data_IF_175582864172
#
_entry.id   IF_175582864172
#
_cell.length_a   1.000
_cell.length_b   1.000
_cell.length_c   1.000
_cell.angle_alpha   90.00
_cell.angle_beta   90.00
_cell.angle_gamma   90.00
#
_symmetry.space_group_name_H-M   'P 1'
#
loop_
_entity.id
_entity.type
_entity.pdbx_description
1 polymer ?
#
# COMPACT_ATOMS: atom_id res chain seq x y z
N UNK A 1 66.29 46.18 16.54
CA UNK A 1 66.83 46.21 14.80
C UNK A 1 66.64 45.14 14.53
N UNK A 2 65.56 44.38 13.72
CA UNK A 2 63.83 44.75 13.00
C UNK A 2 63.30 44.11 12.99
N UNK A 3 62.19 44.13 13.17
CA UNK A 3 61.36 43.07 13.16
C UNK A 3 60.50 42.75 12.18
N UNK A 4 60.55 42.14 10.90
CA UNK A 4 59.68 41.67 9.86
C UNK A 4 58.43 40.93 9.92
N UNK A 5 57.12 41.78 10.04
CA UNK A 5 56.29 41.52 9.99
C UNK A 5 55.71 41.05 8.31
N UNK A 6 55.65 39.21 8.41
CA UNK A 6 55.25 38.81 7.47
C UNK A 6 53.59 38.76 6.99
N UNK A 7 53.10 39.89 6.56
CA UNK A 7 51.67 39.80 6.12
C UNK A 7 51.35 39.05 5.06
N UNK A 8 50.63 37.97 5.26
CA UNK A 8 50.27 36.70 4.55
C UNK A 8 48.88 37.58 4.09
N UNK A 9 48.48 38.02 2.90
CA UNK A 9 47.27 38.64 2.56
C UNK A 9 46.82 37.10 2.23
N UNK A 10 45.74 36.60 2.48
CA UNK A 10 44.89 35.51 2.04
C UNK A 10 43.84 36.12 1.12
N UNK A 11 43.97 35.90 -0.45
CA UNK A 11 42.85 36.63 -1.09
C UNK A 11 42.18 34.97 -1.42
N UNK A 12 41.05 35.42 -0.87
CA UNK A 12 40.01 34.47 -0.69
C UNK A 12 38.98 34.74 -2.40
N UNK A 13 39.22 33.61 -3.91
CA UNK A 13 38.32 33.89 -4.29
C UNK A 13 37.26 33.16 -4.12
N UNK A 14 36.53 34.21 -4.10
CA UNK A 14 35.32 33.74 -4.01
C UNK A 14 34.53 33.67 -5.57
N UNK A 15 34.60 32.11 -6.10
CA UNK A 15 34.22 32.01 -7.01
C UNK A 15 32.54 31.89 -7.48
N UNK A 16 31.50 33.14 -7.36
CA UNK A 16 30.14 33.37 -7.89
C UNK A 16 30.47 32.21 -9.18
N UNK A 17 29.80 31.23 -9.19
CA UNK A 17 29.00 30.43 -10.17
C UNK A 17 27.96 30.68 -10.05
N UNK A 18 27.60 32.39 -11.29
CA UNK A 18 26.42 32.74 -11.55
C UNK A 18 25.95 31.75 -12.69
N UNK A 19 25.19 30.67 -12.36
CA UNK A 19 24.63 29.35 -13.11
C UNK A 19 23.65 30.54 -13.78
N UNK A 20 24.18 30.93 -15.26
CA UNK A 20 22.91 31.56 -16.00
C UNK A 20 22.14 30.30 -16.84
N UNK A 21 21.26 29.86 -16.53
CA UNK A 21 20.82 28.87 -17.34
C UNK A 21 20.01 29.56 -18.11
N UNK A 22 20.11 30.00 -19.41
CA UNK A 22 19.14 30.80 -20.07
C UNK A 22 17.93 29.41 -20.47
N UNK A 23 17.01 30.04 -20.15
CA UNK A 23 15.55 29.10 -20.28
C UNK A 23 15.19 29.49 -21.50
N UNK A 24 15.61 27.82 -22.28
CA UNK A 24 15.52 28.41 -23.90
C UNK A 24 14.13 27.96 -24.11
N UNK A 25 13.22 29.21 -24.31
CA UNK A 25 11.79 29.30 -24.64
C UNK A 25 11.90 28.74 -26.40
N UNK A 26 12.09 27.29 -26.04
CA UNK A 26 11.56 26.53 -27.34
C UNK A 26 10.22 26.12 -27.75
N UNK A 27 9.24 26.50 -28.34
CA UNK A 27 7.90 26.11 -28.20
C UNK A 27 8.09 24.69 -27.94
N UNK A 28 7.70 23.79 -27.82
CA UNK A 28 6.89 22.53 -27.40
C UNK A 28 6.74 22.05 -28.70
N UNK A 29 7.06 21.19 -29.92
CA UNK A 29 6.64 20.60 -31.58
C UNK A 29 5.48 20.57 -30.95
N UNK A 30 4.82 20.73 -32.04
CA UNK A 30 3.39 20.07 -32.10
C UNK A 30 2.94 19.43 -33.11
N UNK A 31 2.28 18.73 -32.23
CA UNK A 31 1.35 18.49 -31.88
C UNK A 31 1.13 18.41 -30.26
N UNK A 32 0.65 19.54 -29.74
CA UNK A 32 0.74 19.19 -27.99
C UNK A 32 -0.01 17.76 -27.37
N UNK A 33 -0.74 17.33 -28.25
CA UNK A 33 -1.58 16.20 -28.18
C UNK A 33 -1.31 15.52 -28.74
N UNK A 34 -0.61 13.94 -27.96
CA UNK A 34 0.02 12.92 -29.16
C UNK A 34 -1.80 12.46 -28.98
N UNK A 35 -1.73 12.46 -30.97
CA UNK A 35 -2.78 11.49 -31.35
C UNK A 35 -3.04 10.13 -31.76
N UNK A 36 -3.95 9.11 -31.02
CA UNK A 36 -3.73 7.55 -31.24
C UNK A 36 -4.72 7.30 -31.89
N UNK A 37 -4.68 6.30 -32.44
CA UNK A 37 -5.76 5.75 -33.91
C UNK A 37 -6.79 5.29 -33.26
N UNK A 38 -8.02 6.31 -33.34
CA UNK A 38 -9.52 5.80 -33.23
C UNK A 38 -9.87 4.36 -33.71
N UNK A 39 -10.53 3.46 -32.91
CA UNK A 39 -10.82 2.32 -33.16
C UNK A 39 -12.35 2.04 -33.40
N UNK A 40 -12.15 1.46 -34.75
CA UNK A 40 -13.74 1.22 -35.91
C UNK A 40 -14.03 0.22 -34.74
N UNK A 41 -15.65 0.35 -35.21
CA UNK A 41 -17.06 -0.32 -35.32
C UNK A 41 -16.30 -1.77 -34.64
N UNK A 42 -16.85 -1.98 -33.37
CA UNK A 42 -16.80 -2.95 -32.74
C UNK A 42 -17.56 -4.45 -32.38
N UNK A 43 -16.61 -5.20 -32.94
CA UNK A 43 -17.31 -6.59 -33.16
C UNK A 43 -17.72 -6.84 -31.24
N UNK A 44 -18.48 -8.63 -31.28
CA UNK A 44 -18.50 -8.81 -29.61
C UNK A 44 -17.47 -9.65 -29.49
N UNK A 45 -16.56 -9.84 -29.72
CA UNK A 45 -14.75 -10.27 -29.35
C UNK A 45 -14.15 -9.48 -29.04
N UNK A 46 -14.04 -8.18 -29.44
CA UNK A 46 -13.93 -7.01 -29.22
C UNK A 46 -13.98 -5.89 -28.27
N UNK A 47 -15.78 -6.09 -28.24
CA UNK A 47 -16.23 -5.48 -26.96
C UNK A 47 -15.95 -5.83 -25.61
N UNK A 48 -15.75 -7.38 -25.45
CA UNK A 48 -15.11 -7.78 -23.99
C UNK A 48 -13.57 -7.82 -24.03
N UNK A 49 -13.01 -7.35 -25.09
CA UNK A 49 -11.57 -7.29 -24.84
C UNK A 49 -11.87 -5.20 -24.05
N UNK A 50 -12.28 -4.50 -24.73
CA UNK A 50 -12.03 -3.29 -24.56
C UNK A 50 -12.80 -3.21 -23.29
N UNK A 51 -13.94 -3.47 -22.25
CA UNK A 51 -14.32 -3.81 -21.01
C UNK A 51 -13.31 -4.54 -20.51
N UNK A 52 -12.43 -5.25 -20.15
CA UNK A 52 -11.08 -6.03 -19.73
C UNK A 52 -10.53 -4.67 -19.84
N UNK A 53 -10.11 -3.86 -20.46
CA UNK A 53 -9.28 -2.95 -20.62
C UNK A 53 -9.79 -1.77 -19.92
N UNK A 54 -11.02 -1.54 -19.99
CA UNK A 54 -11.84 -0.56 -18.97
C UNK A 54 -11.75 -0.82 -17.32
N UNK A 55 -11.60 -2.13 -17.32
CA UNK A 55 -11.93 -2.35 -15.80
C UNK A 55 -10.47 -2.68 -15.13
N UNK A 56 -9.54 -3.20 -16.01
CA UNK A 56 -7.98 -3.14 -15.55
C UNK A 56 -7.43 -1.17 -15.33
N UNK A 57 -7.73 -0.29 -15.96
CA UNK A 57 -7.42 0.61 -16.16
C UNK A 57 -8.24 1.32 -14.89
N UNK A 58 -9.36 1.00 -14.63
CA UNK A 58 -10.08 1.04 -13.21
C UNK A 58 -9.59 0.89 -11.68
N UNK A 59 -8.88 -0.23 -11.98
CA UNK A 59 -8.31 -1.05 -10.81
C UNK A 59 -6.72 -0.61 -10.73
N UNK A 60 -6.23 0.30 -11.58
CA UNK A 60 -5.13 0.75 -11.45
C UNK A 60 -5.29 2.08 -11.13
N UNK A 61 -6.03 2.95 -11.82
CA UNK A 61 -6.30 4.13 -10.87
C UNK A 61 -7.02 4.10 -9.61
N UNK A 62 -7.66 2.98 -9.55
CA UNK A 62 -7.93 2.79 -7.72
C UNK A 62 -6.91 2.53 -6.81
N UNK A 63 -5.94 1.45 -7.19
CA UNK A 63 -4.78 1.84 -6.41
C UNK A 63 -3.68 2.74 -5.95
N UNK A 64 -3.91 3.21 -7.25
CA UNK A 64 -3.42 4.48 -7.53
C UNK A 64 -3.82 6.17 -6.81
N UNK A 65 -4.87 5.82 -6.07
CA UNK A 65 -5.60 6.67 -5.44
C UNK A 65 -5.87 7.82 -6.50
N UNK A 66 -6.14 7.70 -7.68
CA UNK A 66 -6.53 8.53 -8.59
C UNK A 66 -8.17 8.80 -9.28
N UNK A 67 -8.88 7.81 -8.53
CA UNK A 67 -10.24 8.08 -8.61
C UNK A 67 -11.20 8.60 -7.36
N UNK A 68 -11.93 9.37 -7.66
CA UNK A 68 -12.79 9.79 -6.58
C UNK A 68 -13.15 8.79 -5.23
N UNK A 69 -13.51 9.02 -4.41
CA UNK A 69 -14.54 7.97 -3.31
C UNK A 69 -15.49 7.52 -3.66
N UNK A 70 -15.36 6.27 -3.66
CA UNK A 70 -16.43 5.50 -4.35
C UNK A 70 -17.16 4.19 -3.40
N UNK A 71 -18.06 3.84 -3.50
CA UNK A 71 -19.11 3.10 -2.38
C UNK A 71 -19.37 1.39 -3.42
N UNK A 72 -19.31 1.51 -4.27
CA UNK A 72 -18.85 -0.28 -4.65
C UNK A 72 -18.42 0.26 -6.09
N UNK A 73 -17.57 -1.34 -6.69
CA UNK A 73 -17.17 -1.40 -8.18
C UNK A 73 -18.35 -0.99 -9.26
N UNK A 74 -17.77 -0.31 -10.24
CA UNK A 74 -18.29 -0.38 -11.22
C UNK A 74 -18.88 -1.71 -11.57
N UNK A 75 -20.33 -1.89 -11.98
CA UNK A 75 -21.37 -3.08 -11.98
C UNK A 75 -20.85 -3.68 -13.01
N UNK A 76 -20.36 -2.87 -14.49
CA UNK A 76 -19.72 -3.98 -15.56
C UNK A 76 -18.51 -4.01 -15.42
N UNK A 77 -17.45 -4.16 -14.29
CA UNK A 77 -16.39 -4.73 -13.74
C UNK A 77 -16.64 -6.00 -12.65
N UNK A 78 -17.84 -6.64 -12.51
CA UNK A 78 -18.37 -7.68 -11.69
C UNK A 78 -17.55 -8.60 -11.35
N UNK A 79 -16.92 -8.82 -13.05
CA UNK A 79 -16.54 -10.15 -13.50
C UNK A 79 -15.08 -10.31 -13.63
N UNK A 80 -14.75 -9.28 -14.03
CA UNK A 80 -13.58 -8.70 -13.95
C UNK A 80 -12.87 -8.71 -12.55
N UNK A 81 -13.49 -7.86 -11.67
CA UNK A 81 -12.80 -8.03 -10.46
C UNK A 81 -12.83 -9.27 -9.65
N UNK A 82 -14.25 -9.84 -9.78
CA UNK A 82 -14.04 -11.50 -9.47
C UNK A 82 -12.69 -12.52 -9.87
N UNK A 83 -12.67 -12.01 -11.04
CA UNK A 83 -11.49 -13.23 -11.77
C UNK A 83 -10.20 -12.40 -11.50
N UNK A 84 -10.31 -11.21 -11.27
CA UNK A 84 -8.68 -10.99 -10.29
C UNK A 84 -8.38 -11.49 -8.97
N UNK A 85 -9.84 -11.41 -8.43
CA UNK A 85 -8.73 -11.72 -6.44
C UNK A 85 -9.32 -12.75 -6.97
N UNK A 86 -9.81 -13.68 -7.60
CA UNK A 86 -9.97 -15.75 -6.97
C UNK A 86 -8.76 -16.10 -8.19
N UNK A 87 -7.89 -15.16 -9.52
CA UNK A 87 -7.04 -15.07 -10.04
C UNK A 87 -5.50 -15.52 -9.75
N UNK A 88 -4.63 -15.55 -10.88
CA UNK A 88 -3.40 -15.56 -10.43
C UNK A 88 -2.74 -14.10 -9.95
N UNK A 89 -3.75 -13.59 -10.73
CA UNK A 89 -3.11 -11.77 -10.77
C UNK A 89 -3.04 -10.89 -9.62
N UNK A 90 -3.95 -11.61 -8.82
CA UNK A 90 -3.78 -11.11 -7.00
C UNK A 90 -3.27 -11.58 -6.65
N UNK A 91 -2.59 -13.18 -6.65
CA UNK A 91 -1.61 -13.65 -6.14
C UNK A 91 -0.18 -13.01 -6.13
N UNK A 92 0.08 -12.49 -7.77
CA UNK A 92 1.13 -12.04 -8.02
C UNK A 92 1.51 -10.63 -7.51
N UNK A 93 0.38 -9.89 -7.25
CA UNK A 93 0.64 -8.27 -7.09
C UNK A 93 1.12 -8.82 -5.38
N UNK A 94 0.22 -9.23 -4.97
CA UNK A 94 0.62 -9.70 -3.30
C UNK A 94 2.57 -10.07 -2.71
N UNK A 95 2.28 -11.13 -4.40
CA UNK A 95 3.86 -11.55 -3.84
C UNK A 95 4.80 -10.85 -4.18
N UNK A 96 4.62 -10.19 -4.50
CA UNK A 96 5.32 -8.94 -5.50
C UNK A 96 5.70 -7.60 -4.41
N UNK A 97 4.64 -7.00 -4.20
CA UNK A 97 4.86 -6.03 -2.43
C UNK A 97 5.43 -6.77 -1.78
N UNK A 98 4.93 -8.42 -1.17
CA UNK A 98 5.72 -8.62 -0.34
C UNK A 98 7.19 -8.87 -0.28
N UNK A 99 7.38 -9.46 -1.54
CA UNK A 99 9.09 -9.03 -1.70
C UNK A 99 9.65 -8.22 -1.89
N UNK A 100 9.12 -7.19 -2.46
CA UNK A 100 10.17 -5.53 -2.46
C UNK A 100 10.21 -5.51 -0.81
N UNK A 101 9.28 -5.12 -0.09
CA UNK A 101 9.45 -4.99 1.57
C UNK A 101 10.46 -6.03 2.23
N UNK A 102 10.48 -7.07 1.85
CA UNK A 102 11.46 -8.25 2.43
C UNK A 102 12.72 -7.83 2.02
N UNK A 103 12.92 -7.60 1.24
CA UNK A 103 14.23 -6.74 0.00
C UNK A 103 14.38 -5.90 1.05
N UNK A 104 13.42 -4.78 1.28
CA UNK A 104 14.09 -3.16 1.48
C UNK A 104 14.28 -3.85 3.27
N UNK A 105 13.34 -4.47 4.04
CA UNK A 105 14.05 -5.06 5.50
C UNK A 105 15.00 -5.30 5.05
N UNK A 106 15.70 -6.56 4.94
CA UNK A 106 16.98 -6.68 4.76
C UNK A 106 17.98 -6.13 4.38
N UNK A 107 18.00 -4.83 4.28
CA UNK A 107 19.05 -3.72 3.70
C UNK A 107 18.90 -2.43 4.41
N UNK A 108 17.84 -2.65 5.56
CA UNK A 108 17.67 -1.52 7.12
C UNK A 108 18.52 -2.38 7.63
N UNK A 109 20.11 -1.22 8.51
CA UNK A 109 20.78 -0.93 9.53
C UNK A 109 19.54 -1.23 10.98
N UNK A 110 19.13 -2.32 11.23
CA UNK A 110 18.94 -1.73 12.96
C UNK A 110 19.38 -1.05 13.94
N UNK A 111 18.76 -0.15 14.75
CA UNK A 111 19.41 0.35 15.74
C UNK A 111 20.15 -0.09 16.92
N UNK A 112 19.36 -1.53 17.33
CA UNK A 112 19.37 -1.71 18.13
C UNK A 112 19.12 -2.06 19.70
N UNK A 113 18.27 -1.13 20.01
CA UNK A 113 17.88 -0.25 21.04
C UNK A 113 16.62 -0.79 21.04
N UNK A 114 16.06 -1.86 20.17
CA UNK A 114 14.65 -2.44 20.25
C UNK A 114 13.44 -1.98 19.99
N UNK A 115 14.06 -0.53 19.36
CA UNK A 115 12.93 0.56 18.68
C UNK A 115 12.54 0.73 17.40
N UNK A 116 12.99 -0.39 16.38
CA UNK A 116 12.96 -0.40 15.02
C UNK A 116 11.88 -1.35 15.09
N UNK A 117 10.06 -0.40 14.31
CA UNK A 117 8.83 -1.05 14.34
C UNK A 117 8.32 -1.56 12.77
N UNK A 118 7.97 -2.54 12.21
CA UNK A 118 7.41 -3.02 11.40
C UNK A 118 5.90 -2.47 11.61
N UNK A 119 4.93 -2.07 10.61
CA UNK A 119 3.67 -1.98 11.04
C UNK A 119 2.54 -2.50 9.87
N UNK A 120 2.14 -3.71 10.06
CA UNK A 120 1.19 -4.08 9.37
C UNK A 120 -0.54 -3.50 9.88
N UNK A 121 -1.31 -3.24 8.93
CA UNK A 121 -2.95 -3.37 8.98
C UNK A 121 -2.91 -4.80 8.86
N UNK A 122 -4.30 -5.27 9.39
CA UNK A 122 -4.92 -6.92 9.68
C UNK A 122 -5.86 -6.91 8.20
N UNK A 123 -6.81 -6.57 8.45
CA UNK A 123 -7.69 -6.54 7.09
C UNK A 123 -7.45 -6.77 5.85
N UNK A 124 -7.51 -7.17 4.82
CA UNK A 124 -7.29 -6.99 3.54
C UNK A 124 -5.37 -6.97 3.39
N UNK A 125 -4.51 -6.89 4.68
CA UNK A 125 -2.92 -7.13 4.60
C UNK A 125 -2.53 -8.02 5.32
N UNK A 126 -2.69 -8.81 6.36
CA UNK A 126 -2.50 -10.10 7.27
C UNK A 126 -3.73 -11.22 6.80
N UNK A 127 -4.95 -11.19 6.78
CA UNK A 127 -6.21 -11.97 7.01
C UNK A 127 -6.81 -11.17 5.70
N UNK A 128 -7.36 -12.21 4.44
CA UNK A 128 -8.54 -11.65 3.77
C UNK A 128 -9.75 -12.44 4.09
N UNK A 129 -10.70 -11.10 4.15
CA UNK A 129 -11.99 -11.23 4.23
C UNK A 129 -12.68 -11.49 2.81
N UNK A 130 -11.71 -11.97 1.49
CA UNK A 130 -12.37 -12.20 0.39
C UNK A 130 -13.72 -13.32 0.24
N UNK A 131 -13.04 -14.73 1.38
CA UNK A 131 -14.89 -15.12 1.50
C UNK A 131 -16.23 -14.50 1.88
N UNK A 132 -15.67 -13.66 2.88
CA UNK A 132 -16.91 -12.50 3.18
C UNK A 132 -17.81 -12.12 1.30
N UNK A 133 -16.46 -11.15 1.11
CA UNK A 133 -16.71 -10.69 -0.19
C UNK A 133 -17.15 -11.60 -1.49
N UNK A 134 -17.17 -12.55 -1.30
CA UNK A 134 -17.48 -13.65 -2.26
C UNK A 134 -18.81 -13.61 -2.27
N UNK A 135 -19.43 -14.05 -0.83
CA UNK A 135 -20.54 -13.86 -0.77
C UNK A 135 -21.53 -12.47 -0.75
N UNK A 136 -20.84 -11.56 -1.18
CA UNK A 136 -21.50 -10.00 -1.02
C UNK A 136 -20.93 -9.10 -2.68
N UNK A 137 -21.20 -10.17 -3.51
CA UNK A 137 -20.93 -9.96 -5.01
C UNK A 137 -19.39 -9.14 -5.04
N UNK A 138 -18.27 -9.31 -4.64
CA UNK A 138 -17.00 -8.91 -4.58
C UNK A 138 -16.98 -7.52 -4.62
N UNK A 139 -17.56 -6.80 -4.14
CA UNK A 139 -17.91 -5.41 -3.99
C UNK A 139 -19.05 -4.35 -4.91
N UNK A 140 -19.97 -4.74 -5.22
CA UNK A 140 -21.31 -4.60 -6.04
C UNK A 140 -22.21 -4.00 -4.66
N UNK A 141 -22.37 -4.85 -3.75
CA UNK A 141 -22.99 -4.43 -2.67
C UNK A 141 -22.23 -2.89 -1.89
N UNK A 142 -23.00 -2.22 -1.29
CA UNK A 142 -22.66 -1.37 -0.18
C UNK A 142 -22.62 -2.10 1.21
N UNK A 143 -21.05 -1.51 1.46
CA UNK A 143 -20.27 -2.20 2.30
C UNK A 143 -21.33 -2.39 3.96
N UNK A 144 -21.62 -3.32 4.46
CA UNK A 144 -22.28 -3.14 5.43
C UNK A 144 -21.78 -3.80 6.54
N UNK A 145 -21.64 -2.31 7.73
CA UNK A 145 -20.55 -2.72 8.93
C UNK A 145 -21.20 -3.73 9.89
N UNK A 146 -22.42 -3.69 10.26
CA UNK A 146 -22.87 -4.70 10.59
C UNK A 146 -23.19 -6.43 10.47
N UNK A 147 -23.15 -6.36 9.29
CA UNK A 147 -22.82 -7.79 8.39
C UNK A 147 -21.18 -8.09 8.40
N UNK A 148 -20.70 -7.56 8.44
CA UNK A 148 -19.30 -7.51 8.56
C UNK A 148 -18.41 -7.70 10.16
N UNK A 149 -18.87 -6.98 10.67
CA UNK A 149 -18.89 -7.33 12.39
C UNK A 149 -19.55 -8.71 12.41
N UNK A 150 -20.34 -9.16 12.61
CA UNK A 150 -20.39 -10.56 12.42
C UNK A 150 -19.88 -11.86 11.61
N UNK A 151 -19.36 -11.14 10.67
CA UNK A 151 -18.19 -12.09 9.96
C UNK A 151 -16.93 -11.99 10.61
N UNK A 152 -16.34 -11.11 11.25
CA UNK A 152 -15.39 -10.68 11.96
C UNK A 152 -15.50 -11.87 13.61
N UNK A 153 -16.82 -12.06 13.85
CA UNK A 153 -16.86 -12.54 15.35
C UNK A 153 -16.54 -14.24 14.60
N UNK A 154 -16.50 -14.72 13.60
CA UNK A 154 -16.39 -16.08 13.27
C UNK A 154 -14.85 -16.33 13.49
N UNK A 155 -13.93 -15.37 13.46
CA UNK A 155 -12.18 -15.88 13.86
C UNK A 155 -12.08 -16.87 12.52
N UNK A 156 -12.27 -16.64 11.50
CA UNK A 156 -12.39 -17.48 10.25
C UNK A 156 -11.88 -17.16 8.97
N UNK A 157 -11.21 -15.55 9.15
CA UNK A 157 -10.77 -15.13 7.79
C UNK A 157 -8.85 -15.60 7.79
N UNK A 158 -8.73 -15.75 6.59
CA UNK A 158 -7.59 -16.68 6.22
C UNK A 158 -6.79 -15.69 5.97
N UNK A 159 -4.83 -16.46 6.45
CA UNK A 159 -4.47 -15.81 6.16
C UNK A 159 -3.86 -15.18 4.45
N UNK A 160 -3.19 -13.98 4.43
CA UNK A 160 -2.75 -13.63 3.14
C UNK A 160 -1.41 -14.50 2.90
N UNK A 161 -1.15 -15.12 2.61
CA UNK A 161 -0.02 -16.16 2.67
C UNK A 161 1.24 -15.88 2.29
N UNK A 162 1.55 -14.61 1.16
CA UNK A 162 3.03 -13.38 1.23
C UNK A 162 2.83 -12.48 2.50
N UNK A 163 1.88 -12.34 3.04
CA UNK A 163 2.10 -11.32 3.79
C UNK A 163 2.37 -12.27 5.06
N UNK A 164 1.91 -13.71 5.10
CA UNK A 164 2.28 -14.26 6.62
C UNK A 164 3.82 -14.84 6.10
N UNK A 165 4.21 -15.04 5.28
CA UNK A 165 5.90 -15.23 4.70
C UNK A 165 6.73 -14.26 4.94
N UNK A 166 6.14 -12.70 4.25
CA UNK A 166 6.97 -11.63 5.24
C UNK A 166 6.92 -11.12 6.48
N UNK A 167 5.90 -11.34 7.24
CA UNK A 167 5.63 -11.55 8.98
C UNK A 167 6.66 -12.68 9.30
N UNK A 168 6.77 -13.30 9.14
CA UNK A 168 7.84 -14.32 9.79
C UNK A 168 9.51 -13.58 9.30
N UNK A 169 9.56 -13.49 8.28
CA UNK A 169 10.74 -12.92 8.21
C UNK A 169 11.49 -11.60 8.59
N UNK A 170 10.28 -10.57 9.25
CA UNK A 170 10.37 -9.48 9.65
C UNK A 170 11.06 -10.00 10.97
N UNK A 171 10.07 -10.71 11.72
CA UNK A 171 10.64 -10.86 13.20
C UNK A 171 11.90 -11.90 13.22
N UNK A 172 12.14 -12.50 12.29
CA UNK A 172 13.48 -13.00 12.03
C UNK A 172 14.63 -12.19 11.92
N UNK A 173 14.31 -11.08 11.43
CA UNK A 173 15.10 -9.82 11.34
C UNK A 173 15.40 -9.18 12.40
N UNK A 174 14.45 -9.45 13.50
CA UNK A 174 14.83 -8.67 14.32
C UNK A 174 13.75 -7.12 14.43
N UNK A 175 12.97 -6.99 13.70
CA UNK A 175 11.80 -6.02 13.82
C UNK A 175 10.97 -6.21 14.62
N UNK A 176 10.13 -5.34 15.61
CA UNK A 176 9.37 -5.36 16.25
C UNK A 176 8.54 -5.20 15.06
N UNK A 177 6.76 -5.81 15.80
CA UNK A 177 6.16 -5.88 14.92
C UNK A 177 4.56 -5.36 15.71
N UNK A 178 4.56 -4.18 15.47
CA UNK A 178 3.13 -3.41 15.43
C UNK A 178 2.03 -3.99 14.65
N UNK A 179 0.76 -4.31 14.79
CA UNK A 179 -0.79 -4.94 14.32
C UNK A 179 -1.19 -3.27 14.47
N UNK A 180 -2.02 -2.49 13.61
CA UNK A 180 -2.61 -1.56 13.72
C UNK A 180 -3.88 -1.73 12.82
N UNK A 181 -5.11 -1.70 13.41
CA UNK A 181 -6.43 -2.16 12.64
C UNK A 181 -7.76 -1.19 12.99
N UNK A 182 -8.56 -1.05 11.89
CA UNK A 182 -9.72 -0.65 12.23
C UNK A 182 -10.74 -1.37 12.83
N UNK A 183 -10.56 -2.18 12.78
CA UNK A 183 -11.28 -3.74 13.78
C UNK A 183 -11.52 -2.59 14.84
N UNK A 184 -13.17 -2.71 15.70
CA UNK A 184 -13.28 -1.99 17.06
C UNK A 184 -12.16 -2.73 18.12
N UNK A 185 -12.13 -1.95 19.05
CA UNK A 185 -11.85 -2.55 20.49
C UNK A 185 -12.43 -4.03 20.89
N UNK A 186 -13.68 -3.84 21.18
CA UNK A 186 -14.63 -5.17 21.29
C UNK A 186 -14.62 -6.18 20.70
N UNK A 187 -13.75 -6.53 19.57
CA UNK A 187 -13.51 -7.24 18.52
C UNK A 187 -12.19 -7.71 19.00
N UNK A 188 -11.29 -6.99 20.17
CA UNK A 188 -9.66 -7.39 20.40
C UNK A 188 -9.87 -9.35 20.31
N UNK A 189 -10.28 -9.61 21.60
CA UNK A 189 -10.25 -11.36 21.79
C UNK A 189 -10.31 -12.09 20.49
N UNK A 190 -11.38 -12.05 19.32
CA UNK A 190 -11.70 -12.77 18.27
C UNK A 190 -10.78 -11.78 17.32
N UNK A 191 -10.01 -10.85 17.03
CA UNK A 191 -9.35 -11.00 16.60
C UNK A 191 -7.66 -11.63 16.82
N UNK A 192 -7.47 -11.49 18.14
CA UNK A 192 -5.96 -11.78 18.61
C UNK A 192 -6.12 -13.50 17.69
N UNK A 193 -7.35 -14.15 18.18
CA UNK A 193 -7.92 -15.75 17.69
C UNK A 193 -7.73 -15.63 16.81
N UNK A 194 -8.53 -14.98 15.66
CA UNK A 194 -8.10 -15.26 14.16
C UNK A 194 -6.63 -14.98 13.46
N UNK A 195 -6.09 -14.31 14.22
CA UNK A 195 -4.43 -14.13 13.54
C UNK A 195 -4.00 -15.51 14.71
N UNK A 196 -4.02 -16.06 15.54
CA UNK A 196 -3.08 -16.74 15.70
C UNK A 196 -3.65 -18.13 14.79
N UNK A 197 -5.14 -18.61 14.78
CA UNK A 197 -5.27 -19.60 13.77
C UNK A 197 -4.77 -19.76 12.41
N UNK A 198 -4.48 -18.40 11.76
CA UNK A 198 -4.30 -18.25 10.73
C UNK A 198 -2.61 -17.99 10.69
N UNK A 199 -2.01 -18.25 12.12
CA UNK A 199 -0.23 -18.35 11.85
C UNK A 199 0.57 -17.55 12.38
N UNK A 200 -0.44 -16.17 12.17
CA UNK A 200 0.08 -14.33 13.10
C UNK A 200 0.56 -14.99 14.55
N UNK A 201 1.51 -14.74 14.98
CA UNK A 201 2.18 -14.92 16.70
C UNK A 201 3.44 -13.60 16.67
N UNK A 202 3.50 -13.38 17.97
CA UNK A 202 4.77 -13.04 18.79
C UNK A 202 4.90 -11.46 18.34
N UNK A 203 3.75 -11.03 17.18
CA UNK A 203 3.87 -9.35 17.42
C UNK A 203 3.85 -8.78 19.03
N UNK A 204 4.28 -7.97 18.56
CA UNK A 204 4.82 -6.87 20.03
C UNK A 204 3.20 -5.67 20.72
N UNK A 205 2.62 -5.18 19.77
CA UNK A 205 1.37 -4.37 20.08
C UNK A 205 0.24 -5.22 19.25
N UNK A 206 -1.12 -4.71 19.05
CA UNK A 206 -2.04 -4.76 18.40
C UNK A 206 -2.57 -4.00 19.13
N UNK A 207 -3.05 -3.06 18.53
CA UNK A 207 -3.28 -1.46 18.43
C UNK A 207 -5.25 -1.73 17.78
N UNK A 208 -5.98 -1.80 17.97
CA UNK A 208 -7.57 -1.52 17.84
C UNK A 208 -8.30 0.11 17.66
N UNK A 209 -9.44 0.00 16.95
CA UNK A 209 -9.91 1.04 17.05
C UNK A 209 -11.02 1.58 18.49
N UNK A 210 -10.73 2.58 19.09
CA UNK A 210 -11.52 2.73 20.42
C UNK A 210 -12.14 4.22 19.65
N UNK A 211 -13.77 3.43 19.61
CA UNK A 211 -14.73 4.73 19.27
C UNK A 211 -14.58 5.23 17.84
N UNK A 212 -15.43 6.34 17.13
CA UNK A 212 -15.27 7.20 15.97
C UNK A 212 -13.69 7.84 16.30
N UNK A 213 -12.68 8.43 16.53
CA UNK A 213 -11.60 8.89 16.72
C UNK A 213 -10.75 7.80 16.79
N UNK A 214 -10.01 8.84 15.61
CA UNK A 214 -8.17 8.49 15.28
C UNK A 214 -7.56 7.87 16.16
N UNK A 215 -6.70 7.09 16.25
CA UNK A 215 -6.03 6.61 17.05
C UNK A 215 -4.67 7.73 17.06
N UNK A 216 -4.84 8.19 17.99
CA UNK A 216 -3.60 9.05 18.27
C UNK A 216 -2.81 8.63 19.27
N UNK A 217 -1.41 8.41 18.75
CA UNK A 217 -0.43 7.28 19.64
C UNK A 217 0.12 8.68 20.44
N UNK A 218 -0.20 9.09 21.56
CA UNK A 218 0.87 9.77 22.50
C UNK A 218 1.83 8.79 23.24
N UNK A 219 3.05 9.76 23.21
CA UNK A 219 4.11 9.03 23.68
C UNK A 219 5.21 7.60 23.17
N UNK A 220 6.06 8.41 21.77
CA UNK A 220 7.35 7.53 21.97
C UNK A 220 8.45 7.63 22.17
N UNK A 221 8.89 8.49 23.58
CA UNK A 221 9.93 8.67 24.02
C UNK A 221 10.09 7.62 25.19
#
# INVERSE_FOLDING_TARGET
>A
MNYVLFFISFLIFFSTVIAHEKLDSQPLPRPLILEYPEKVELGSKQVNEELQLKCSSWRIAGEANNLSPWKTIPSECADYVKNYMVGRAYIVDLEMVAKEAEDYAKRVELGGDGKDVWVFDVDETLLSNLPYYADHGYGLEIFDHSQFDKWVEKAMAPAIASSLKLYEELLGLGFKVFLLTGRRESHREITIENLRNAGFRDWDKLILRYGSKAVVFYDWR
#
